data_IF_204280168679
#
_entry.id   IF_204280168679
#
_cell.length_a   1.000
_cell.length_b   1.000
_cell.length_c   1.000
_cell.angle_alpha   90.00
_cell.angle_beta   90.00
_cell.angle_gamma   90.00
#
_symmetry.space_group_name_H-M   'P 1'
#
loop_
_entity.id
_entity.type
_entity.pdbx_description
1 polymer ?
#
# COMPACT_ATOMS: atom_id res chain seq x y z
N UNK A 1 7.73 14.59 -1.80
CA UNK A 1 8.36 15.20 -0.64
C UNK A 1 7.37 16.16 0.05
N UNK A 2 6.31 16.66 -0.85
CA UNK A 2 5.52 17.62 0.30
C UNK A 2 3.83 16.72 0.75
N UNK A 3 4.15 15.53 0.97
CA UNK A 3 3.21 14.91 1.01
C UNK A 3 1.25 15.59 0.67
N UNK A 4 1.48 16.35 -0.76
CA UNK A 4 0.39 16.31 -1.01
C UNK A 4 -0.42 15.31 -1.82
N UNK A 5 -2.04 15.15 -1.96
CA UNK A 5 -2.62 13.99 -2.08
C UNK A 5 -2.97 14.95 -4.07
N UNK A 6 -2.16 14.16 -4.86
CA UNK A 6 -2.37 14.69 -6.23
C UNK A 6 -3.61 14.42 -7.31
N UNK A 7 -4.10 13.12 -6.81
CA UNK A 7 -5.43 12.30 -6.83
C UNK A 7 -6.47 11.88 -6.08
N UNK A 8 -6.90 11.62 -6.05
CA UNK A 8 -7.91 10.60 -5.14
C UNK A 8 -9.07 10.28 -6.09
N UNK A 9 -9.57 8.64 -6.12
CA UNK A 9 -10.03 8.59 -6.98
C UNK A 9 -11.08 7.10 -6.71
N UNK A 10 -12.39 7.30 -6.23
CA UNK A 10 -13.35 5.99 -6.17
C UNK A 10 -14.04 5.78 -7.08
N UNK A 11 -14.05 4.17 -7.48
CA UNK A 11 -15.00 3.70 -8.24
C UNK A 11 -16.03 2.41 -8.20
N UNK A 12 -17.02 2.48 -8.11
CA UNK A 12 -18.06 3.31 -8.45
C UNK A 12 -18.01 4.74 -8.00
N UNK A 13 -18.46 6.03 -8.71
CA UNK A 13 -18.58 7.22 -8.27
C UNK A 13 -19.90 7.86 -8.73
N UNK A 14 -19.99 8.84 -8.28
CA UNK A 14 -21.76 9.26 -8.75
C UNK A 14 -21.48 10.92 -9.35
N UNK A 15 -22.29 11.87 -10.20
CA UNK A 15 -22.63 13.21 -10.68
C UNK A 15 -22.61 13.92 -9.17
N UNK A 16 -21.72 15.25 -8.79
CA UNK A 16 -22.31 15.76 -7.72
C UNK A 16 -23.24 16.61 -7.84
N UNK A 17 -23.15 17.18 -9.04
CA UNK A 17 -24.65 17.67 -9.54
C UNK A 17 -26.00 17.05 -9.20
N UNK A 18 -26.38 16.32 -8.90
CA UNK A 18 -27.48 15.34 -8.79
C UNK A 18 -27.82 16.02 -7.17
N UNK A 19 -26.77 16.12 -6.41
CA UNK A 19 -27.00 16.62 -5.13
C UNK A 19 -26.67 18.16 -4.84
N UNK A 20 -25.97 19.04 -5.85
CA UNK A 20 -26.10 20.14 -5.67
C UNK A 20 -26.67 21.09 -5.66
N UNK A 21 -27.78 20.39 -6.54
CA UNK A 21 -29.02 21.59 -6.78
C UNK A 21 -30.25 22.29 -5.96
N UNK A 22 -30.47 23.58 -6.31
CA UNK A 22 -31.49 24.08 -5.33
C UNK A 22 -32.66 23.61 -5.27
N UNK A 23 -33.42 22.66 -5.87
CA UNK A 23 -34.23 21.45 -5.25
C UNK A 23 -34.00 20.62 -4.64
N UNK A 24 -34.43 21.36 -3.28
CA UNK A 24 -34.29 20.35 -1.31
C UNK A 24 -34.87 18.91 -2.14
N UNK A 25 -35.64 18.49 -2.60
CA UNK A 25 -36.83 17.52 -2.88
C UNK A 25 -35.99 16.83 -4.10
N UNK A 26 -35.09 17.04 -4.97
CA UNK A 26 -34.96 16.67 -6.18
C UNK A 26 -33.10 15.86 -5.22
N UNK A 27 -32.90 16.99 -4.67
CA UNK A 27 -31.30 16.48 -3.90
C UNK A 27 -31.60 15.22 -3.13
N UNK A 28 -32.59 15.80 -2.37
CA UNK A 28 -32.74 14.39 -1.19
C UNK A 28 -33.39 12.75 -1.83
N UNK A 29 -34.39 12.58 -2.73
CA UNK A 29 -34.12 11.44 -3.79
C UNK A 29 -33.22 11.34 -4.24
N UNK A 30 -32.36 12.35 -4.52
CA UNK A 30 -30.71 11.63 -5.97
C UNK A 30 -29.68 11.12 -4.52
N UNK A 31 -29.68 11.69 -3.29
CA UNK A 31 -29.09 11.37 -1.90
C UNK A 31 -29.36 9.65 -1.79
N UNK A 32 -31.00 9.78 -1.34
CA UNK A 32 -31.62 8.64 -0.88
C UNK A 32 -31.00 7.24 -1.97
N UNK A 33 -31.32 7.41 -3.50
CA UNK A 33 -31.36 6.41 -4.47
C UNK A 33 -29.37 6.58 -4.61
N UNK A 34 -28.68 7.15 -4.29
CA UNK A 34 -27.19 6.82 -4.08
C UNK A 34 -26.74 5.76 -2.83
N UNK A 35 -27.10 6.33 -1.69
CA UNK A 35 -26.87 5.96 -0.24
C UNK A 35 -27.79 4.21 -0.56
N UNK A 36 -28.73 3.84 -0.73
CA UNK A 36 -29.16 2.63 -1.17
C UNK A 36 -28.76 1.73 -2.05
N UNK A 37 -27.84 2.64 -3.20
CA UNK A 37 -26.67 1.75 -3.80
C UNK A 37 -25.75 0.74 -3.52
N UNK A 38 -26.71 -1.22 -3.86
CA UNK A 38 -25.15 -1.38 -3.52
C UNK A 38 -23.59 -1.42 -3.47
N UNK A 39 -23.60 -0.80 -4.62
CA UNK A 39 -22.07 -0.28 -5.03
C UNK A 39 -21.58 0.79 -4.12
N UNK A 40 -22.15 1.17 -3.24
CA UNK A 40 -22.02 2.50 -2.42
C UNK A 40 -21.02 3.10 -3.42
N UNK A 41 -21.34 4.15 -4.18
CA UNK A 41 -20.91 5.29 -4.90
C UNK A 41 -20.52 6.09 -4.00
N UNK A 42 -20.98 6.65 -2.99
CA UNK A 42 -20.86 7.95 -1.99
C UNK A 42 -19.80 7.50 -1.12
N UNK A 43 -19.19 6.11 -1.26
CA UNK A 43 -17.89 5.68 -0.23
C UNK A 43 -16.48 6.33 -0.76
N UNK A 44 -15.92 7.22 -0.34
CA UNK A 44 -14.60 7.92 -0.48
C UNK A 44 -13.77 6.39 -0.21
N UNK A 45 -13.49 5.24 -0.79
CA UNK A 45 -12.70 3.96 -0.46
C UNK A 45 -11.13 4.15 -0.48
N UNK A 46 -10.95 5.18 -1.07
CA UNK A 46 -9.01 5.49 -0.37
C UNK A 46 -8.53 5.92 1.01
N UNK A 47 -10.43 6.77 1.33
CA UNK A 47 -9.98 7.21 3.19
C UNK A 47 -10.53 6.33 3.97
N UNK A 48 -11.72 5.55 3.74
CA UNK A 48 -12.30 4.90 4.74
C UNK A 48 -12.71 3.50 4.28
N UNK A 49 -12.37 2.66 2.93
CA UNK A 49 -11.95 1.03 2.71
C UNK A 49 -10.80 0.79 3.65
N UNK A 50 -10.58 -0.04 4.04
CA UNK A 50 -9.79 -0.69 5.39
C UNK A 50 -9.19 -2.09 4.89
N UNK A 51 -9.08 -2.97 3.70
CA UNK A 51 -8.97 -4.03 3.72
C UNK A 51 -7.53 -4.70 3.69
N UNK A 52 -7.18 -5.75 4.20
CA UNK A 52 -5.55 -6.66 4.37
C UNK A 52 -4.73 -5.89 3.13
N UNK A 53 -4.10 -5.36 3.63
CA UNK A 53 -3.27 -4.98 2.50
C UNK A 53 -2.21 -6.15 1.61
N UNK A 54 -2.41 -7.41 1.82
CA UNK A 54 -1.35 -8.14 1.91
C UNK A 54 0.13 -8.01 1.33
N UNK A 55 0.21 -8.65 0.32
CA UNK A 55 2.17 -8.86 0.53
C UNK A 55 2.62 -7.12 0.32
N UNK A 56 1.70 -6.14 0.18
CA UNK A 56 2.12 -4.66 0.05
C UNK A 56 2.33 -4.55 1.23
N UNK A 57 2.43 -5.06 2.32
CA UNK A 57 2.95 -4.64 3.95
C UNK A 57 4.06 -5.37 3.96
N UNK A 58 4.98 -6.05 3.07
CA UNK A 58 6.02 -6.59 2.81
C UNK A 58 6.74 -5.25 2.73
N UNK A 59 6.68 -4.43 2.28
CA UNK A 59 7.37 -2.82 2.43
C UNK A 59 7.97 -2.72 3.96
N UNK A 60 6.34 -2.88 4.99
CA UNK A 60 6.74 -2.24 5.93
C UNK A 60 7.86 -3.15 6.69
N UNK A 61 7.29 -4.81 6.51
CA UNK A 61 8.52 -5.65 6.90
C UNK A 61 9.79 -5.49 6.52
N UNK A 62 10.34 -5.53 5.19
CA UNK A 62 11.58 -4.90 4.89
C UNK A 62 11.89 -3.76 5.37
N UNK A 63 11.17 -2.43 5.59
CA UNK A 63 11.96 -1.51 6.17
C UNK A 63 12.30 -1.73 7.76
N UNK A 64 11.43 -2.77 8.27
CA UNK A 64 11.69 -3.14 9.84
C UNK A 64 12.87 -4.00 9.71
N UNK A 65 13.26 -4.73 8.79
CA UNK A 65 14.08 -5.48 8.76
C UNK A 65 15.67 -4.45 8.43
N UNK A 66 15.95 -3.93 7.50
CA UNK A 66 16.67 -3.08 7.08
C UNK A 66 17.06 -1.79 8.68
N UNK A 67 15.94 -1.24 8.85
CA UNK A 67 16.17 -0.52 10.04
C UNK A 67 16.37 -1.31 11.47
N UNK A 68 16.49 -2.96 11.53
CA UNK A 68 17.08 -3.36 12.71
C UNK A 68 18.76 -3.58 12.33
N UNK A 69 19.30 -3.26 11.28
CA UNK A 69 20.60 -3.51 10.73
C UNK A 69 21.07 -4.62 10.70
N UNK A 70 20.33 -5.85 11.01
CA UNK A 70 20.19 -7.23 11.16
C UNK A 70 20.13 -7.48 10.17
N UNK A 71 19.64 -7.11 8.34
CA UNK A 71 19.62 -7.47 7.66
C UNK A 71 19.70 -6.56 6.25
N UNK A 72 20.39 -6.93 5.07
CA UNK A 72 20.74 -6.13 3.57
C UNK A 72 19.83 -6.73 2.73
N UNK A 73 19.55 -5.83 1.46
CA UNK A 73 19.19 -6.55 0.61
C UNK A 73 19.59 -8.09 0.02
N UNK A 74 21.07 -8.19 0.17
CA UNK A 74 21.50 -9.25 -0.43
C UNK A 74 21.41 -9.84 0.81
N UNK A 75 21.28 -10.18 2.28
CA UNK A 75 20.97 -11.04 3.00
C UNK A 75 20.45 -12.59 2.55
N UNK A 76 20.91 -13.66 2.86
CA UNK A 76 20.37 -15.02 2.52
C UNK A 76 18.85 -15.21 3.47
N UNK A 77 18.40 -15.31 3.46
CA UNK A 77 16.89 -16.07 3.98
C UNK A 77 16.43 -17.03 3.27
N UNK A 78 15.83 -17.76 4.64
CA UNK A 78 15.02 -18.95 4.35
C UNK A 78 13.58 -18.57 2.92
N UNK A 79 13.46 -19.05 2.54
CA UNK A 79 12.70 -19.25 1.60
C UNK A 79 12.12 -20.46 1.09
N UNK A 80 11.49 -21.89 1.35
CA UNK A 80 11.33 -23.01 1.66
C UNK A 80 9.82 -22.79 1.03
N UNK A 81 9.02 -23.74 0.06
CA UNK A 81 7.96 -24.08 -0.58
C UNK A 81 6.48 -23.29 0.58
N UNK A 82 7.32 -23.89 1.90
CA UNK A 82 5.99 -23.87 2.57
C UNK A 82 6.83 -23.30 4.44
N UNK A 83 6.13 -22.15 4.82
CA UNK A 83 6.65 -22.20 6.22
C UNK A 83 5.45 -22.60 7.20
N UNK A 84 5.86 -23.80 8.19
CA UNK A 84 5.06 -24.05 9.30
C UNK A 84 4.58 -22.91 10.46
N UNK A 85 3.69 -22.50 10.50
CA UNK A 85 3.42 -21.27 11.69
C UNK A 85 3.51 -21.98 12.93
N UNK A 86 4.51 -21.65 13.52
CA UNK A 86 4.74 -21.86 14.96
C UNK A 86 3.72 -22.35 15.90
N UNK A 87 3.74 -23.24 16.65
CA UNK A 87 2.67 -23.45 17.80
C UNK A 87 1.22 -24.06 17.04
N UNK A 88 1.10 -24.34 15.49
CA UNK A 88 -0.08 -24.89 14.74
C UNK A 88 0.37 -26.10 13.89
N UNK A 89 -0.85 -26.23 13.21
CA UNK A 89 -0.67 -27.32 12.07
C UNK A 89 -0.93 -26.61 10.79
N UNK A 90 -0.38 -25.61 10.54
CA UNK A 90 -1.35 -24.86 9.39
C UNK A 90 0.43 -24.41 8.67
N UNK A 91 0.71 -24.92 7.23
CA UNK A 91 1.60 -24.14 7.02
C UNK A 91 0.97 -23.33 5.69
N UNK A 92 1.95 -22.36 5.80
CA UNK A 92 1.79 -21.27 5.10
C UNK A 92 2.68 -21.25 3.61
N UNK A 93 1.86 -21.66 2.41
CA UNK A 93 2.59 -21.58 1.37
C UNK A 93 3.23 -20.45 0.56
N UNK A 94 4.18 -20.61 -0.13
CA UNK A 94 4.26 -19.49 -1.54
C UNK A 94 3.18 -19.65 -2.45
N UNK A 95 2.88 -18.65 -3.03
CA UNK A 95 2.37 -18.89 -4.73
C UNK A 95 2.79 -20.05 -5.47
N UNK A 96 2.13 -20.70 -6.15
CA UNK A 96 2.13 -22.06 -6.75
C UNK A 96 2.73 -23.49 -5.41
N UNK A 97 3.10 -22.95 -4.06
CA UNK A 97 3.78 -24.00 -3.29
C UNK A 97 5.04 -23.97 -4.25
N UNK A 98 5.97 -23.14 -4.69
CA UNK A 98 7.41 -23.40 -5.09
C UNK A 98 8.39 -22.67 -4.11
N UNK A 99 9.73 -22.81 -3.89
CA UNK A 99 10.66 -22.38 -2.82
C UNK A 99 11.15 -21.61 -3.61
N UNK A 100 11.33 -20.24 -3.19
CA UNK A 100 11.58 -18.76 -3.65
C UNK A 100 12.99 -18.86 -4.24
N UNK A 101 14.01 -19.58 -4.32
CA UNK A 101 15.14 -20.03 -4.56
C UNK A 101 15.53 -21.15 -4.24
N UNK A 102 16.97 -21.61 -5.57
CA UNK A 102 17.91 -22.69 -5.12
C UNK A 102 18.01 -23.55 -3.33
N UNK A 103 17.54 -24.50 -3.53
CA UNK A 103 17.59 -25.07 -1.85
C UNK A 103 16.67 -24.65 -0.66
N UNK A 104 16.10 -24.14 -1.27
CA UNK A 104 15.05 -23.01 -0.38
C UNK A 104 15.62 -21.82 0.50
N UNK A 105 16.68 -21.14 -0.08
CA UNK A 105 17.47 -19.90 0.29
C UNK A 105 17.29 -18.97 -0.89
N UNK A 106 17.26 -17.64 0.03
CA UNK A 106 17.03 -16.77 -1.56
C UNK A 106 17.34 -15.40 -0.84
N UNK A 107 17.88 -14.11 -1.76
CA UNK A 107 18.32 -13.21 -1.10
C UNK A 107 16.93 -12.33 -0.43
N UNK A 108 17.26 -11.66 0.02
CA UNK A 108 15.95 -10.61 1.01
C UNK A 108 15.90 -9.90 -0.69
N UNK A 109 16.32 -9.51 -1.44
CA UNK A 109 15.76 -8.91 -2.44
C UNK A 109 15.00 -9.62 -3.36
N UNK A 110 15.62 -10.28 -3.32
CA UNK A 110 14.58 -11.87 -4.70
C UNK A 110 13.14 -12.20 -3.62
N UNK A 111 13.40 -12.53 -2.52
CA UNK A 111 12.36 -12.76 -1.30
C UNK A 111 10.86 -11.70 -1.61
N UNK A 112 11.84 -10.30 -1.84
CA UNK A 112 10.62 -9.03 -2.15
C UNK A 112 10.02 -9.28 -3.39
N UNK A 113 10.95 -9.08 -4.72
CA UNK A 113 10.56 -9.63 -6.07
C UNK A 113 9.70 -11.02 -6.82
N UNK A 114 9.84 -12.19 -5.34
CA UNK A 114 9.08 -13.03 -6.06
C UNK A 114 7.89 -13.26 -5.02
N UNK A 115 7.56 -12.02 -4.38
CA UNK A 115 6.88 -11.95 -3.15
C UNK A 115 6.56 -13.13 -2.80
N UNK A 116 7.34 -13.71 -1.33
CA UNK A 116 7.63 -14.85 -1.16
C UNK A 116 7.10 -14.50 0.42
N UNK A 117 6.15 -15.93 0.47
CA UNK A 117 5.26 -15.31 1.48
C UNK A 117 6.48 -15.92 3.17
N UNK A 118 7.17 -17.40 2.73
CA UNK A 118 7.29 -18.27 3.95
C UNK A 118 8.89 -17.28 4.34
N UNK A 119 9.79 -16.59 3.36
CA UNK A 119 10.93 -15.85 3.89
C UNK A 119 10.28 -14.38 4.69
N UNK A 120 9.03 -13.97 4.31
CA UNK A 120 8.45 -12.74 5.27
C UNK A 120 7.90 -13.25 6.34
N UNK A 121 7.28 -14.69 6.33
CA UNK A 121 6.51 -15.00 7.85
C UNK A 121 7.51 -15.65 8.55
N UNK A 122 8.82 -16.05 8.47
CA UNK A 122 10.16 -16.43 8.65
C UNK A 122 10.81 -14.08 9.09
N UNK A 123 10.23 -14.28 8.76
CA UNK A 123 11.48 -12.64 8.92
C UNK A 123 10.48 -11.77 9.85
N UNK A 124 9.26 -11.75 9.54
CA UNK A 124 8.48 -11.64 10.85
C UNK A 124 8.54 -11.91 12.23
N UNK A 125 8.52 -13.09 12.59
CA UNK A 125 9.36 -14.09 13.68
C UNK A 125 10.62 -13.38 14.01
N UNK A 126 11.63 -13.19 13.09
CA UNK A 126 12.59 -12.77 13.78
C UNK A 126 12.96 -11.43 14.24
N UNK A 127 11.57 -10.29 13.36
CA UNK A 127 11.61 -9.20 13.76
C UNK A 127 11.24 -9.21 15.40
N UNK A 128 9.88 -9.68 15.53
CA UNK A 128 9.10 -9.62 16.46
C UNK A 128 7.92 -8.63 16.61
N UNK A 129 6.66 -9.00 16.82
CA UNK A 129 5.73 -8.10 16.65
C UNK A 129 5.92 -6.67 16.63
N UNK A 130 6.66 -6.29 18.17
CA UNK A 130 6.59 -4.76 18.61
C UNK A 130 7.54 -3.89 17.30
N UNK A 131 8.94 -4.63 16.81
CA UNK A 131 9.50 -4.18 16.03
C UNK A 131 8.69 -3.99 15.03
N UNK A 132 7.94 -4.67 13.97
CA UNK A 132 6.87 -4.72 13.21
C UNK A 132 5.71 -3.35 13.06
N UNK A 133 5.39 -3.47 14.35
CA UNK A 133 4.39 -2.21 14.76
C UNK A 133 5.05 -1.01 15.27
N UNK A 134 6.37 -0.86 15.35
CA UNK A 134 7.10 0.56 15.45
C UNK A 134 7.34 1.16 14.28
N UNK A 135 7.64 -0.04 13.67
CA UNK A 135 8.08 0.45 12.05
C UNK A 135 6.29 0.85 10.99
N UNK A 136 5.50 -0.03 11.27
CA UNK A 136 4.34 0.26 11.33
C UNK A 136 3.54 1.98 11.82
N UNK A 137 4.01 1.95 12.65
CA UNK A 137 3.41 3.35 13.09
C UNK A 137 4.54 4.89 12.77
N UNK A 138 5.80 4.37 12.17
CA UNK A 138 6.53 5.37 11.49
C UNK A 138 5.80 6.09 9.75
N UNK A 139 5.57 4.55 9.58
CA UNK A 139 4.21 5.03 8.28
C UNK A 139 3.10 5.82 8.25
N UNK A 140 2.48 6.01 9.53
CA UNK A 140 1.14 6.16 9.86
C UNK A 140 0.11 5.19 10.26
N UNK A 141 0.51 3.81 9.87
CA UNK A 141 -0.35 3.14 10.84
C UNK A 141 -0.65 3.15 12.44
N UNK A 142 -2.31 2.62 13.13
CA UNK A 142 -2.73 2.88 14.16
C UNK A 142 -3.36 4.61 14.38
N UNK A 143 -3.19 5.41 13.34
CA UNK A 143 -3.13 6.88 13.52
C UNK A 143 -4.38 7.56 12.13
N UNK A 144 -5.05 8.34 12.52
CA UNK A 144 -6.12 8.76 11.22
C UNK A 144 -5.71 9.57 10.49
N UNK A 145 -5.80 10.23 9.65
CA UNK A 145 -5.32 11.45 9.23
C UNK A 145 -6.35 12.04 8.35
N UNK A 146 -6.37 13.87 8.80
CA UNK A 146 -7.57 14.59 8.45
C UNK A 146 -7.22 15.28 7.18
N UNK A 147 -7.71 15.01 5.62
CA UNK A 147 -7.29 16.00 4.45
C UNK A 147 -8.35 16.52 3.38
N UNK A 148 -8.98 17.16 3.45
CA UNK A 148 -9.90 17.78 4.66
C UNK A 148 -10.94 16.53 5.29
N UNK A 149 -11.15 15.31 4.33
CA UNK A 149 -11.80 14.34 5.73
C UNK A 149 -10.97 13.32 5.90
N UNK A 150 -11.78 12.77 7.11
CA UNK A 150 -10.95 12.17 7.92
C UNK A 150 -11.02 10.56 7.90
N UNK A 151 -9.56 9.91 7.75
CA UNK A 151 -9.51 9.05 7.12
C UNK A 151 -9.88 7.75 8.02
N UNK A 152 -10.15 6.19 7.94
CA UNK A 152 -10.25 5.34 8.23
C UNK A 152 -8.75 5.23 8.92
N UNK A 153 -8.75 4.73 10.36
CA UNK A 153 -7.62 4.14 10.65
C UNK A 153 -6.85 3.07 10.19
N UNK A 154 -5.93 3.17 9.54
CA UNK A 154 -5.10 1.91 9.11
C UNK A 154 -4.86 0.76 10.68
N UNK A 155 -4.78 -0.28 10.39
CA UNK A 155 -3.99 -1.11 11.55
C UNK A 155 -3.34 -2.13 11.63
N UNK A 156 -2.39 -1.76 12.59
CA UNK A 156 -1.62 -3.12 12.81
C UNK A 156 -1.84 -3.39 14.45
N UNK A 157 -1.93 -5.14 14.60
CA UNK A 157 -2.50 -5.03 15.90
C UNK A 157 -1.28 -5.65 16.89
N UNK A 158 -2.04 -5.61 18.37
CA UNK A 158 -0.87 -5.93 18.99
C UNK A 158 -1.74 -7.83 19.94
N UNK A 159 -0.30 -7.59 20.35
CA UNK A 159 -0.92 -9.27 21.46
C UNK A 159 -0.89 -10.18 20.56
N UNK A 160 0.24 -10.10 19.60
CA UNK A 160 0.40 -11.19 18.69
C UNK A 160 0.99 -12.71 19.37
N UNK A 161 0.78 -13.97 18.93
CA UNK A 161 1.28 -14.77 19.13
C UNK A 161 2.50 -15.11 17.96
N UNK A 162 3.25 -15.71 18.25
CA UNK A 162 4.32 -16.21 16.71
C UNK A 162 3.57 -16.61 15.04
N UNK A 163 2.52 -17.28 15.35
CA UNK A 163 1.75 -17.56 13.95
C UNK A 163 0.82 -16.60 13.92
N UNK A 164 0.58 -15.59 14.02
CA UNK A 164 0.38 -14.28 14.00
C UNK A 164 1.03 -13.61 13.85
N UNK A 165 1.65 -13.60 14.56
CA UNK A 165 3.13 -12.54 13.63
C UNK A 165 3.77 -12.74 12.43
N UNK A 166 4.03 -13.70 12.30
CA UNK A 166 4.29 -14.56 10.92
C UNK A 166 2.88 -13.89 9.98
N UNK A 167 1.68 -14.10 10.15
CA UNK A 167 1.37 -14.21 9.37
C UNK A 167 0.94 -12.40 9.27
N UNK A 168 0.96 -11.66 10.00
CA UNK A 168 1.02 -9.75 10.43
C UNK A 168 2.27 -8.95 9.02
N UNK A 169 3.18 -10.01 9.18
CA UNK A 169 4.48 -9.75 8.36
C UNK A 169 4.01 -9.49 7.22
N UNK A 170 3.10 -10.45 6.74
CA UNK A 170 2.76 -10.61 5.05
C UNK A 170 1.28 -9.80 4.73
N UNK A 171 0.64 -8.98 5.98
CA UNK A 171 -0.46 -7.76 5.47
C UNK A 171 -1.91 -9.22 6.17
N UNK A 172 -1.79 -10.07 6.38
CA UNK A 172 -3.08 -10.93 6.83
C UNK A 172 -2.60 -10.49 8.43
N UNK A 173 -4.13 -11.69 8.69
CA UNK A 173 -3.96 -11.48 10.36
C UNK A 173 -4.40 -9.85 10.74
N UNK A 174 -5.62 -9.51 10.78
CA UNK A 174 -6.10 -7.94 11.37
C UNK A 174 -5.24 -6.97 11.15
N UNK A 175 -4.18 -7.15 10.01
CA UNK A 175 -3.30 -5.64 9.81
C UNK A 175 -4.79 -5.29 8.65
N UNK A 176 -4.91 -4.04 8.61
CA UNK A 176 -5.82 -3.45 7.69
C UNK A 176 -5.12 -1.91 7.44
N UNK A 177 -5.42 -1.88 5.82
CA UNK A 177 -4.77 -0.63 5.27
C UNK A 177 -5.87 0.45 4.48
N UNK A 178 -5.70 1.68 4.32
CA UNK A 178 -6.93 2.78 3.35
C UNK A 178 -5.72 2.51 2.54
N UNK A 179 -6.05 2.57 1.26
CA UNK A 179 -5.46 3.21 -0.06
C UNK A 179 -4.41 4.46 0.28
N UNK A 180 -4.91 5.39 1.05
CA UNK A 180 -4.25 6.58 1.33
C UNK A 180 -2.69 6.06 2.33
N UNK A 181 -2.94 5.17 3.01
CA UNK A 181 -1.84 5.02 4.12
C UNK A 181 -1.05 3.95 3.21
N UNK A 182 -0.96 3.46 2.27
CA UNK A 182 -0.42 2.57 1.39
C UNK A 182 0.57 3.52 0.86
N UNK A 183 -0.16 4.24 -0.32
CA UNK A 183 0.53 5.30 -0.87
C UNK A 183 1.26 6.00 0.00
N UNK A 184 0.73 6.62 1.54
CA UNK A 184 2.40 7.05 2.16
C UNK A 184 3.47 6.03 2.39
N UNK A 185 2.87 4.99 2.54
CA UNK A 185 4.15 3.84 2.85
C UNK A 185 5.14 4.37 1.27
N UNK A 186 4.42 4.00 0.43
CA UNK A 186 5.32 4.10 -1.01
C UNK A 186 5.93 5.73 -0.92
N UNK A 187 5.19 7.18 -0.51
CA UNK A 187 5.61 8.20 -0.58
C UNK A 187 7.28 8.12 0.18
N UNK A 188 6.83 7.70 1.55
CA UNK A 188 8.12 7.34 2.65
C UNK A 188 9.45 6.98 1.62
N UNK A 189 8.93 5.56 1.22
CA UNK A 189 10.44 5.17 0.61
C UNK A 189 10.85 6.00 -0.42
N UNK A 190 10.27 6.62 -1.16
CA UNK A 190 10.81 7.37 -1.89
C UNK A 190 11.14 9.07 -1.87
N UNK A 191 10.84 9.19 -0.62
CA UNK A 191 10.93 10.56 0.12
C UNK A 191 12.33 10.48 0.95
N UNK A 192 13.30 9.34 0.70
CA UNK A 192 14.39 9.11 1.70
C UNK A 192 14.36 8.89 2.96
N UNK A 193 12.92 7.73 2.92
CA UNK A 193 12.74 7.60 4.41
C UNK A 193 11.70 8.35 5.16
N UNK A 194 11.09 9.41 4.52
CA UNK A 194 10.53 10.11 5.82
C UNK A 194 8.95 10.68 5.20
N UNK A 195 8.46 9.68 6.28
CA UNK A 195 6.55 9.80 5.99
C UNK A 195 6.57 11.97 5.99
N UNK A 196 5.63 11.75 4.99
CA UNK A 196 4.96 13.19 5.53
C UNK A 196 3.08 13.49 5.72
N UNK A 197 2.60 14.24 6.72
CA UNK A 197 1.48 14.46 6.50
C UNK A 197 0.87 14.65 5.43
N UNK A 198 -0.02 14.13 4.91
CA UNK A 198 -1.26 14.00 3.62
C UNK A 198 -2.01 15.20 3.72
N UNK A 199 -2.42 16.02 2.57
CA UNK A 199 -3.12 17.06 2.56
C UNK A 199 -4.06 17.05 1.22
N UNK A 200 -4.91 17.51 0.83
CA UNK A 200 -5.47 18.07 -0.34
C UNK A 200 -5.96 19.17 -1.28
N UNK A 201 -6.14 20.21 0.32
CA UNK A 201 -6.34 21.18 -0.23
C UNK A 201 -4.77 22.22 -0.08
N UNK A 202 -4.55 22.92 -1.60
CA UNK A 202 -3.21 23.72 -1.37
C UNK A 202 -3.57 25.05 -0.75
N UNK A 203 -4.60 25.68 -1.13
CA UNK A 203 -4.99 27.27 -0.39
C UNK A 203 -6.47 27.25 -0.24
N UNK A 204 -7.13 27.78 0.82
CA UNK A 204 -8.12 28.82 0.98
C UNK A 204 -7.97 30.23 -0.03
N UNK A 205 -8.90 30.46 -0.54
CA UNK A 205 -8.71 31.66 -0.79
C UNK A 205 -10.07 32.19 -0.10
N UNK A 206 -10.29 34.03 -0.46
CA UNK A 206 -11.56 34.82 -0.09
C UNK A 206 -12.11 35.04 -1.20
N UNK A 207 -13.75 35.46 -0.68
CA UNK A 207 -14.31 35.93 -1.76
C UNK A 207 -13.70 36.92 -3.00
N UNK A 208 -12.61 37.39 -2.93
CA UNK A 208 -11.79 39.18 -3.15
C UNK A 208 -10.75 38.29 -4.01
N UNK A 209 -10.39 36.89 -3.83
CA UNK A 209 -9.31 35.68 -4.60
C UNK A 209 -8.13 35.91 -3.64
N UNK A 210 -7.96 37.13 -2.54
CA UNK A 210 -7.00 37.09 -1.69
C UNK A 210 -6.64 35.56 -0.96
N UNK A 211 -5.20 34.62 -0.94
CA UNK A 211 -5.32 33.98 -0.31
C UNK A 211 -5.18 34.13 1.44
N UNK A 212 -5.81 33.20 1.85
CA UNK A 212 -6.42 33.21 3.24
C UNK A 212 -5.63 32.01 3.73
N UNK A 213 -5.08 30.94 3.30
CA UNK A 213 -4.08 30.01 4.08
C UNK A 213 -3.87 29.08 2.41
N UNK A 214 -2.35 28.72 2.87
CA UNK A 214 -1.59 27.59 2.28
C UNK A 214 -1.21 26.48 3.24
N UNK A 215 -1.46 25.59 2.20
CA UNK A 215 -1.10 24.30 3.21
C UNK A 215 0.61 24.34 3.12
N UNK A 216 1.30 23.94 4.59
CA UNK A 216 2.55 23.81 4.71
C UNK A 216 2.75 22.17 4.92
N UNK A 217 3.82 21.97 4.09
CA UNK A 217 4.19 20.97 3.91
C UNK A 217 4.73 20.34 5.69
N UNK A 218 4.46 19.45 5.44
CA UNK A 218 5.13 18.94 7.62
C UNK A 218 5.55 17.47 7.46
N UNK A 219 6.52 16.78 8.35
CA UNK A 219 7.01 15.94 8.59
C UNK A 219 6.55 14.85 9.45
N UNK A 220 5.60 13.99 9.38
CA UNK A 220 5.16 12.91 10.60
C UNK A 220 5.94 12.02 10.97
N UNK A 221 6.91 11.35 10.63
CA UNK A 221 8.03 10.70 11.25
C UNK A 221 9.41 9.81 10.13
N UNK A 222 9.93 10.30 10.74
CA UNK A 222 11.53 9.25 9.55
C UNK A 222 11.16 7.94 9.62
N UNK A 223 11.14 7.00 9.18
CA UNK A 223 10.55 5.59 8.75
C UNK A 223 11.77 5.34 8.75
N UNK A 224 12.56 5.55 7.76
CA UNK A 224 14.10 4.67 7.62
C UNK A 224 15.08 5.77 7.14
N UNK A 225 16.01 5.54 7.60
CA UNK A 225 17.34 6.04 6.74
C UNK A 225 17.71 6.28 5.08
N UNK A 226 18.04 7.47 5.06
CA UNK A 226 17.70 7.80 3.53
C UNK A 226 18.79 6.27 3.22
N UNK A 227 19.57 6.04 3.66
CA UNK A 227 20.29 5.13 3.27
C UNK A 227 19.36 3.07 2.85
N UNK A 228 18.67 3.27 4.02
CA UNK A 228 17.89 2.12 4.03
C UNK A 228 16.38 2.24 2.71
N UNK A 229 15.91 3.26 3.00
CA UNK A 229 15.09 3.99 1.98
C UNK A 229 15.41 3.81 0.52
N UNK A 230 16.51 4.25 0.26
CA UNK A 230 17.31 3.70 -1.39
C UNK A 230 17.74 2.72 -1.32
N UNK A 231 18.28 1.72 -0.38
CA UNK A 231 17.88 0.20 -0.49
C UNK A 231 16.43 -0.77 -1.00
N UNK A 232 15.77 -0.41 -0.47
CA UNK A 232 14.52 -0.27 -0.48
C UNK A 232 13.73 -0.04 -1.71
N UNK A 233 14.22 0.90 -1.90
CA UNK A 233 13.86 1.64 -3.61
C UNK A 233 14.21 0.47 -4.40
N UNK A 234 15.94 0.45 -4.36
CA UNK A 234 16.10 -0.58 -5.41
C UNK A 234 15.38 -1.78 -4.83
N UNK A 235 15.20 -2.24 -4.50
CA UNK A 235 14.53 -3.63 -4.21
C UNK A 235 13.12 -3.48 -4.74
N UNK A 236 12.15 -2.67 -5.15
CA UNK A 236 11.30 -2.41 -5.86
C UNK A 236 10.90 -2.24 -6.96
N UNK A 237 11.99 -1.85 -7.31
CA UNK A 237 12.64 -1.49 -8.33
C UNK A 237 12.86 -3.14 -9.36
N UNK A 238 13.54 -3.73 -8.23
CA UNK A 238 13.52 -5.46 -9.06
C UNK A 238 11.97 -5.90 -9.08
N UNK A 239 11.37 -5.59 -8.50
CA UNK A 239 9.82 -5.98 -8.24
C UNK A 239 9.70 -6.07 -9.31
N UNK A 240 9.50 -4.77 -9.98
CA UNK A 240 8.82 -4.44 -11.45
C UNK A 240 9.81 -5.23 -12.41
N UNK A 241 11.17 -5.15 -12.47
CA UNK A 241 12.26 -5.25 -13.53
C UNK A 241 12.21 -6.82 -13.63
N UNK A 242 12.31 -7.50 -12.56
CA UNK A 242 12.57 -8.83 -12.42
C UNK A 242 11.52 -9.60 -11.42
N UNK A 243 10.61 -9.02 -11.24
CA UNK A 243 9.13 -9.82 -10.27
C UNK A 243 8.13 -9.74 -10.68
N UNK A 244 7.08 -9.46 -9.50
CA UNK A 244 5.70 -9.88 -9.49
C UNK A 244 5.22 -8.37 -10.58
N UNK A 245 5.71 -7.40 -10.59
CA UNK A 245 5.16 -5.93 -11.16
C UNK A 245 5.76 -5.63 -12.14
N UNK A 246 5.64 -6.17 -12.84
CA UNK A 246 6.47 -6.55 -15.02
C UNK A 246 5.03 -5.23 -15.37
N UNK A 247 4.07 -5.77 -15.24
CA UNK A 247 3.09 -4.79 -15.74
C UNK A 247 2.85 -3.31 -15.35
N UNK A 248 3.92 -2.86 -14.16
CA UNK A 248 3.81 -1.51 -14.53
C UNK A 248 5.64 -1.06 -14.92
N UNK A 249 6.06 -1.45 -15.77
CA UNK A 249 6.78 -1.66 -16.16
C UNK A 249 6.79 0.23 -17.33
N UNK A 250 7.70 1.09 -17.49
CA UNK A 250 7.43 2.13 -18.10
C UNK A 250 8.71 2.48 -18.58
N UNK A 251 8.94 2.23 -20.19
CA UNK A 251 10.27 2.91 -20.91
C UNK A 251 10.90 3.74 -20.35
N UNK A 252 11.81 3.58 -19.84
CA UNK A 252 12.94 4.82 -20.39
C UNK A 252 12.94 5.31 -18.67
N UNK A 253 11.61 4.91 -17.74
CA UNK A 253 11.52 5.42 -16.52
C UNK A 253 11.60 4.33 -15.31
N UNK A 254 12.47 4.34 -14.54
CA UNK A 254 12.98 3.45 -13.20
C UNK A 254 11.43 3.47 -12.68
N UNK A 255 10.95 2.43 -12.33
CA UNK A 255 10.00 2.39 -11.50
C UNK A 255 10.03 1.35 -10.49
N UNK A 256 9.45 1.74 -9.26
CA UNK A 256 9.86 0.89 -7.84
C UNK A 256 8.46 -0.05 -7.45
N UNK A 257 8.09 -0.43 -7.35
CA UNK A 257 6.75 -1.45 -6.87
C UNK A 257 6.55 -1.95 -6.16
N UNK A 258 5.31 -2.73 -5.53
CA UNK A 258 4.91 -3.94 -4.95
C UNK A 258 3.88 -4.28 -5.49
N UNK A 259 3.15 -5.44 -5.46
CA UNK A 259 2.22 -6.57 -5.84
C UNK A 259 1.62 -6.81 -4.42
N UNK A 260 0.73 -7.14 -4.12
CA UNK A 260 -0.45 -7.54 -3.36
C UNK A 260 -1.94 -8.23 -3.64
N UNK A 261 -1.92 -9.25 -2.98
CA UNK A 261 -3.14 -10.19 -3.41
C UNK A 261 -3.55 -10.67 -1.60
N UNK A 262 -4.87 -9.93 -1.50
CA UNK A 262 -5.13 -10.18 0.20
C UNK A 262 -6.28 -11.36 0.08
N UNK A 263 -6.70 -12.09 0.72
CA UNK A 263 -7.75 -12.81 0.84
C UNK A 263 -8.15 -12.30 2.15
N UNK A 264 -9.85 -12.21 1.92
CA UNK A 264 -10.88 -11.24 2.83
C UNK A 264 -11.45 -12.09 3.83
N UNK A 265 -11.55 -13.90 3.35
CA UNK A 265 -12.09 -14.85 4.67
C UNK A 265 -13.02 -15.51 2.99
N UNK A 266 -13.61 -17.01 3.61
CA UNK A 266 -14.36 -17.67 3.22
C UNK A 266 -15.05 -16.91 1.79
N UNK A 267 -15.32 -17.40 0.74
CA UNK A 267 -16.26 -16.83 -0.27
C UNK A 267 -16.66 -15.39 -0.45
N UNK A 268 -15.43 -14.37 0.01
CA UNK A 268 -15.00 -13.11 -0.24
C UNK A 268 -13.82 -13.27 -1.56
N UNK A 269 -14.01 -12.02 -2.41
CA UNK A 269 -13.47 -12.05 -3.79
C UNK A 269 -12.05 -11.71 -2.78
N UNK A 270 -10.67 -11.89 -3.69
CA UNK A 270 -9.41 -11.55 -2.89
C UNK A 270 -8.96 -9.69 -3.10
N UNK A 271 -8.74 -9.09 -2.96
CA UNK A 271 -8.54 -7.43 -2.66
C UNK A 271 -6.88 -7.71 -3.83
N UNK A 272 -6.59 -6.95 -4.78
CA UNK A 272 -5.83 -6.61 -5.53
C UNK A 272 -5.53 -5.03 -4.98
N UNK A 273 -3.84 -5.50 -5.28
CA UNK A 273 -3.56 -4.41 -4.56
C UNK A 273 -2.08 -3.94 -5.60
N UNK A 274 -1.29 -2.33 -5.69
CA UNK A 274 -0.55 -2.41 -6.45
C UNK A 274 0.09 -1.02 -5.41
N UNK A 275 1.42 -0.66 -5.01
CA UNK A 275 2.09 0.08 -4.51
C UNK A 275 3.13 0.57 -5.39
N UNK A 276 3.27 1.88 -6.25
CA UNK A 276 4.83 2.16 -6.93
C UNK A 276 5.13 3.42 -6.71
N UNK A 277 6.36 3.74 -7.00
CA UNK A 277 6.78 4.87 -6.63
C UNK A 277 7.83 5.16 -7.89
N UNK A 278 8.01 6.36 -8.74
CA UNK A 278 8.27 6.88 -9.86
C UNK A 278 8.92 8.29 -9.91
N UNK A 279 10.48 8.53 -11.11
CA UNK A 279 11.08 7.80 -10.88
C UNK A 279 11.85 7.32 -9.72
N UNK A 280 12.69 5.90 -9.88
CA UNK A 280 13.42 5.02 -8.45
C UNK A 280 14.05 6.30 -7.95
N UNK A 281 15.17 6.90 -8.80
CA UNK A 281 16.28 7.20 -8.01
C UNK A 281 16.17 9.08 -7.79
N UNK A 282 14.51 9.24 -8.45
CA UNK A 282 14.35 10.88 -8.13
C UNK A 282 13.01 10.53 -7.65
N UNK A 283 11.80 10.13 -7.21
CA UNK A 283 10.46 9.71 -6.78
C UNK A 283 10.18 11.30 -6.88
N UNK A 284 8.87 11.54 -8.10
CA UNK A 284 8.11 12.70 -8.31
C UNK A 284 6.89 12.06 -7.87
N UNK A 285 6.25 10.75 -7.59
CA UNK A 285 4.75 10.54 -7.39
C UNK A 285 5.21 9.32 -6.72
N UNK A 286 3.77 8.92 -5.90
CA UNK A 286 3.81 7.77 -5.14
C UNK A 286 2.19 7.39 -5.82
N UNK A 287 2.15 6.20 -6.28
CA UNK A 287 0.45 5.29 -5.98
C UNK A 287 0.15 4.15 -5.22
N UNK A 288 -1.22 4.23 -5.00
CA UNK A 288 -1.47 2.45 -4.55
C UNK A 288 -2.92 2.75 -5.05
N UNK A 289 -2.89 1.73 -5.55
CA UNK A 289 -4.31 0.93 -5.93
C UNK A 289 -4.78 0.14 -5.30
N UNK A 290 -5.76 -0.07 -5.11
CA UNK A 290 -6.67 -0.99 -4.48
C UNK A 290 -8.41 -1.48 -5.20
N UNK A 291 -8.82 -2.51 -5.71
CA UNK A 291 -9.25 -3.19 -6.26
C UNK A 291 -10.37 -3.94 -5.44
N UNK A 292 -10.89 -4.16 -4.76
CA UNK A 292 -11.67 -5.30 -3.54
C UNK A 292 -12.81 -6.03 -4.30
N UNK A 293 -12.95 -5.43 -5.86
CA UNK A 293 -13.91 -6.50 -6.32
C UNK A 293 -13.81 -6.56 -7.57
N UNK A 294 -13.11 -7.77 -8.40
CA UNK A 294 -12.57 -7.76 -9.57
C UNK A 294 -14.16 -8.27 -10.90
N UNK A 295 -14.88 -8.20 -10.22
CA UNK A 295 -16.63 -8.38 -11.42
C UNK A 295 -16.18 -9.74 -11.68
N UNK A 296 -16.30 -11.02 -10.72
CA UNK A 296 -16.12 -12.00 -11.09
C UNK A 296 -15.13 -12.53 -11.99
N UNK A 297 -13.93 -12.03 -12.22
CA UNK A 297 -12.90 -12.20 -13.01
C UNK A 297 -12.02 -13.66 -12.13
N UNK A 298 -11.82 -14.77 -12.88
CA UNK A 298 -10.91 -15.96 -12.68
C UNK A 298 -10.22 -15.69 -12.11
N UNK A 299 -8.62 -14.74 -12.26
CA UNK A 299 -7.56 -14.73 -12.06
C UNK A 299 -7.64 -13.28 -11.16
N UNK A 300 -7.35 -12.64 -9.88
CA UNK A 300 -7.36 -11.31 -8.93
C UNK A 300 -5.92 -11.38 -8.98
N UNK A 301 -5.06 -10.59 -9.06
CA UNK A 301 -3.86 -9.84 -8.74
C UNK A 301 -3.45 -8.45 -9.01
N UNK A 302 -2.63 -8.37 -7.92
CA UNK A 302 -1.98 -6.95 -7.57
C UNK A 302 -1.29 -6.56 -9.52
N UNK A 303 -0.77 -7.40 -10.06
CA UNK A 303 -0.25 -7.31 -11.49
C UNK A 303 -1.23 -7.24 -12.42
N UNK A 304 -1.91 -7.89 -12.19
CA UNK A 304 -2.99 -8.14 -13.66
C UNK A 304 -4.06 -7.00 -13.63
N UNK A 305 -3.91 -6.53 -12.53
CA UNK A 305 -5.49 -5.68 -12.49
C UNK A 305 -4.82 -4.03 -11.88
N UNK A 306 -4.00 -4.27 -10.92
CA UNK A 306 -3.70 -2.68 -10.10
C UNK A 306 -2.51 -2.37 -10.84
N UNK A 307 -1.47 -2.79 -11.16
CA UNK A 307 -0.48 -2.06 -11.57
C UNK A 307 -0.61 -1.89 -13.17
N UNK A 308 -1.14 -2.18 -14.12
CA UNK A 308 -1.77 -1.07 -14.87
C UNK A 308 -1.93 0.45 -15.14
N UNK A 309 -3.47 0.53 -14.05
CA UNK A 309 -3.88 2.01 -13.11
C UNK A 309 -2.85 2.76 -12.51
N UNK A 310 -1.70 2.12 -11.69
CA UNK A 310 -0.82 2.38 -11.50
C UNK A 310 0.53 3.36 -12.39
N UNK A 311 0.73 2.30 -13.49
CA UNK A 311 1.35 2.96 -14.26
C UNK A 311 0.58 4.23 -14.99
N UNK A 312 -0.41 4.18 -15.76
CA UNK A 312 -1.28 4.79 -16.51
C UNK A 312 -1.37 6.39 -15.75
N UNK A 313 -1.38 6.53 -14.08
CA UNK A 313 -1.15 7.48 -13.48
C UNK A 313 -0.13 7.70 -13.31
N UNK A 314 1.22 7.02 -12.95
CA UNK A 314 2.56 7.83 -13.13
C UNK A 314 2.53 8.56 -14.66
N UNK A 315 2.31 7.64 -15.52
CA UNK A 315 2.93 8.24 -17.24
C UNK A 315 2.08 9.62 -17.35
N UNK A 316 0.77 9.92 -16.82
CA UNK A 316 -0.06 10.63 -16.40
C UNK A 316 0.35 12.13 -16.09
N UNK A 317 1.38 11.88 -14.47
CA UNK A 317 1.82 12.91 -13.74
C UNK A 317 2.80 12.93 -14.16
N UNK A 318 4.19 12.13 -14.85
CA UNK A 318 5.31 12.67 -15.49
C UNK A 318 5.62 13.36 -16.64
N UNK A 319 3.88 13.20 -17.48
CA UNK A 319 4.02 14.02 -18.75
C UNK A 319 3.13 15.27 -18.41
N UNK A 320 2.66 15.96 -17.23
CA UNK A 320 1.85 17.09 -16.84
C UNK A 320 3.49 17.97 -16.25
N UNK A 321 5.08 17.55 -15.64
CA UNK A 321 5.56 17.83 -15.03
C UNK A 321 6.43 18.39 -16.49
#
# INVERSE_FOLDING_TARGET
STGAILAMASSPSYDPNLLSTHDLAASQKAYEKLESDPNKPLLNRPLVSNPPPGSTFKLVTTAAALESGRFTPTTIVPGPASYKLPGTSVELKNWQGTACGPGGKTTLTNALAVSCNSAFAWLGNQLGQDALRAQAEKFGFNMSFTVPMRSATSRYPTGLDDAQTAMSAIGQFDVTATTLQMAMVGAAIGNNGITMNPYLVKEIRGADLQILQTASPSQFATALSPANAKAEMGMMVDVVENGTGSNARIPGVEVGGKTGTAETGPGRPAVAWFVAVAPGDSAKVAVAVCIENAGGRSEISGNGLAAPIAKNVIEAVLASQ
#
